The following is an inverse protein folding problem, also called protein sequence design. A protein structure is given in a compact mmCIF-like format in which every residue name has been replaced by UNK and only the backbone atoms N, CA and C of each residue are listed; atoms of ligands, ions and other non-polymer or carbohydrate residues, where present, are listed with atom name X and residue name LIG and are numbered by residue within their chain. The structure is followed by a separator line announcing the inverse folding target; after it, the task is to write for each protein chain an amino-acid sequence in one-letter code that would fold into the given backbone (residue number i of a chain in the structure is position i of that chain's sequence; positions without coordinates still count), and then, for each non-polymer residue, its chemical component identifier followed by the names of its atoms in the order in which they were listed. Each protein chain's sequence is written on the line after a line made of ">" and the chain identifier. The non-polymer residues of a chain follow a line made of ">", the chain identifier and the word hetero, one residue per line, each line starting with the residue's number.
data_IF_081498230544
#
_entry.id   IF_081498230544
#
_cell.length_a   1.000
_cell.length_b   1.000
_cell.length_c   1.000
_cell.angle_alpha   90.00
_cell.angle_beta   90.00
_cell.angle_gamma   90.00
#
_symmetry.space_group_name_H-M   'P 1'
#
loop_
_entity.id
_entity.type
_entity.pdbx_description
1 polymer ?
#
# COMPACT_ATOMS: atom_id res chain seq x y z
N UNK A 1 4.95 -0.89 -18.06
CA UNK A 1 4.68 -1.02 -16.62
C UNK A 1 3.82 -0.45 -16.28
N UNK A 2 3.37 -1.35 -15.15
CA UNK A 2 2.15 -1.29 -13.83
C UNK A 2 2.90 -0.25 -12.86
N UNK A 3 2.71 0.88 -12.49
CA UNK A 3 3.64 1.97 -11.32
C UNK A 3 2.41 1.85 -9.88
N UNK A 4 2.76 1.24 -8.88
CA UNK A 4 1.91 1.47 -8.01
C UNK A 4 2.79 2.01 -6.88
N UNK A 5 1.94 2.56 -5.92
CA UNK A 5 1.97 4.32 -5.32
C UNK A 5 1.15 3.48 -3.72
N UNK A 6 2.32 3.58 -2.98
CA UNK A 6 2.00 2.66 -1.92
C UNK A 6 1.20 3.49 -0.55
N UNK A 7 0.49 4.15 0.25
CA UNK A 7 0.19 4.72 0.87
C UNK A 7 -0.39 4.56 2.84
N UNK A 8 -0.24 5.18 3.80
CA UNK A 8 -0.26 4.89 5.07
C UNK A 8 -1.78 5.47 5.32
N UNK A 9 -2.39 6.48 4.58
CA UNK A 9 -3.44 6.92 5.05
C UNK A 9 -4.39 6.93 3.64
N UNK A 10 -5.65 6.86 3.38
CA UNK A 10 -6.82 6.47 2.47
C UNK A 10 -6.58 5.83 1.66
N UNK A 11 -5.79 5.52 0.58
CA UNK A 11 -5.29 4.30 0.29
C UNK A 11 -3.88 3.70 0.72
N UNK A 12 -4.21 2.01 0.39
CA UNK A 12 -3.08 0.80 0.93
C UNK A 12 -2.40 1.40 -0.49
N UNK A 13 -2.86 0.80 -1.79
CA UNK A 13 -1.86 1.29 -3.00
C UNK A 13 -3.24 1.90 -4.07
N UNK A 14 -2.48 2.32 -5.16
CA UNK A 14 -3.27 3.19 -6.05
C UNK A 14 -1.98 2.49 -7.37
N UNK A 15 -2.63 2.39 -8.52
CA UNK A 15 -1.99 1.64 -9.72
C UNK A 15 -1.84 3.05 -10.98
N UNK A 16 -1.16 3.38 -11.62
CA UNK A 16 -0.90 4.43 -12.82
C UNK A 16 -2.02 3.84 -13.61
N UNK A 17 -2.83 3.15 -13.71
CA UNK A 17 -4.43 2.81 -14.24
C UNK A 17 -5.64 3.05 -13.96
N UNK A 18 -5.20 3.72 -12.27
CA UNK A 18 -6.08 3.97 -11.64
C UNK A 18 -7.36 3.08 -10.90
N UNK A 19 -6.48 1.94 -10.59
CA UNK A 19 -7.34 0.93 -9.56
C UNK A 19 -6.44 1.25 -8.30
N UNK A 20 -7.14 1.01 -7.06
CA UNK A 20 -7.49 1.95 -5.60
C UNK A 20 -7.87 0.83 -4.83
N UNK A 21 -6.86 0.82 -3.99
CA UNK A 21 -7.30 0.07 -2.55
C UNK A 21 -7.40 0.55 -1.39
N UNK A 22 -8.08 0.67 -0.36
CA UNK A 22 -8.42 1.10 0.93
C UNK A 22 -7.40 0.86 1.90
N UNK A 23 -6.76 1.51 2.57
CA UNK A 23 -6.37 0.71 3.70
C UNK A 23 -7.20 1.22 5.04
N UNK A 24 -8.43 1.40 5.23
CA UNK A 24 -9.65 1.71 6.16
C UNK A 24 -9.93 0.57 7.02
N UNK A 25 -9.80 -0.99 5.92
CA UNK A 25 -10.57 -1.60 5.98
C UNK A 25 -9.29 -2.71 7.28
N UNK A 26 -8.08 -2.61 6.95
CA UNK A 26 -7.03 -2.64 7.80
C UNK A 26 -6.88 -1.81 8.68
N UNK A 27 -7.08 -0.51 8.92
CA UNK A 27 -7.77 0.08 10.28
C UNK A 27 -8.34 0.03 11.24
N UNK A 28 -9.47 -0.51 10.39
CA UNK A 28 -10.48 -0.46 11.16
C UNK A 28 -10.84 -1.88 12.33
N UNK A 29 -10.30 -3.23 11.46
CA UNK A 29 -9.87 -4.31 12.19
C UNK A 29 -8.62 -4.41 13.04
N UNK A 30 -7.87 -3.74 12.81
CA UNK A 30 -6.69 -3.53 13.81
C UNK A 30 -7.43 -2.46 15.00
N UNK A 31 -7.73 -1.72 14.80
CA UNK A 31 -8.72 -1.28 16.09
C UNK A 31 -9.22 -2.04 17.07
N UNK A 32 -10.05 -3.04 16.18
CA UNK A 32 -11.32 -3.98 16.60
C UNK A 32 -10.21 -4.90 17.70
N UNK A 33 -9.42 -5.61 16.91
CA UNK A 33 -8.40 -6.60 17.45
C UNK A 33 -7.88 -5.65 18.69
N UNK A 34 -7.40 -4.68 18.65
CA UNK A 34 -6.87 -3.98 19.48
C UNK A 34 -7.58 -3.83 20.61
N UNK A 35 -8.76 -3.25 21.08
CA UNK A 35 -10.27 -3.58 21.73
C UNK A 35 -9.86 -4.94 22.34
N UNK A 36 -10.14 -5.81 21.66
CA UNK A 36 -10.50 -7.14 21.78
C UNK A 36 -9.44 -7.95 23.04
N UNK A 37 -8.24 -7.39 22.60
CA UNK A 37 -6.95 -8.18 23.27
C UNK A 37 -6.61 -7.05 24.58
N UNK A 38 -6.84 -6.10 24.60
CA UNK A 38 -7.15 -5.15 25.73
C UNK A 38 -8.21 -5.55 27.00
N UNK A 39 -9.20 -5.78 26.65
CA UNK A 39 -10.65 -6.26 27.21
C UNK A 39 -10.11 -7.94 28.37
N UNK A 40 -9.20 -8.71 27.11
CA UNK A 40 -8.59 -9.90 27.62
C UNK A 40 -7.82 -9.38 28.22
N UNK A 41 -6.74 -9.01 28.16
CA UNK A 41 -5.75 -8.52 29.56
C UNK A 41 -6.29 -7.86 30.72
N UNK A 42 -7.27 -7.19 30.30
CA UNK A 42 -7.95 -6.58 32.10
C UNK A 42 -8.32 -7.93 32.68
N UNK A 43 -9.01 -9.00 32.29
CA UNK A 43 -9.36 -10.04 32.82
C UNK A 43 -8.40 -11.08 33.59
N UNK A 44 -7.00 -10.87 33.03
CA UNK A 44 -5.72 -11.48 33.85
C UNK A 44 -5.82 -13.05 33.86
N UNK A 45 -6.83 -13.21 33.67
CA UNK A 45 -6.86 -14.97 33.60
C UNK A 45 -5.99 -15.84 32.66
N UNK A 46 -5.53 -17.02 33.12
CA UNK A 46 -5.27 -17.90 31.96
C UNK A 46 -5.86 -18.09 31.26
N UNK A 47 -7.08 -18.69 31.45
CA UNK A 47 -7.86 -18.56 30.15
C UNK A 47 -7.72 -17.53 28.96
N UNK A 48 -7.89 -15.74 29.73
CA UNK A 48 -7.74 -14.82 28.94
C UNK A 48 -6.45 -14.69 28.06
N UNK A 49 -5.12 -15.13 28.63
CA UNK A 49 -4.21 -15.78 27.96
C UNK A 49 -4.25 -15.91 26.61
N UNK A 50 -4.94 -17.07 26.90
CA UNK A 50 -4.90 -17.79 25.47
C UNK A 50 -5.24 -17.38 24.88
N UNK A 51 -6.69 -17.20 24.87
CA UNK A 51 -7.66 -15.95 23.73
C UNK A 51 -6.80 -15.16 23.53
N UNK A 52 -6.09 -14.34 23.78
CA UNK A 52 -5.16 -13.06 23.45
C UNK A 52 -4.41 -13.80 22.51
N UNK A 53 -3.66 -14.97 22.38
CA UNK A 53 -3.30 -15.51 21.41
C UNK A 53 -3.95 -16.16 20.01
N UNK A 54 -5.22 -16.52 20.12
CA UNK A 54 -6.21 -17.26 19.56
C UNK A 54 -6.87 -15.37 18.74
N UNK A 55 -6.53 -14.51 19.55
CA UNK A 55 -7.22 -13.11 19.04
C UNK A 55 -5.94 -12.50 17.68
N UNK A 56 -4.72 -12.72 17.98
CA UNK A 56 -3.83 -12.39 16.71
C UNK A 56 -3.56 -13.04 15.94
N UNK A 57 -3.90 -14.46 16.53
CA UNK A 57 -3.81 -15.27 15.18
C UNK A 57 -4.64 -15.21 14.20
N UNK A 58 -6.24 -14.62 14.13
CA UNK A 58 -7.23 -13.77 13.59
C UNK A 58 -7.01 -12.85 13.18
N UNK A 59 -6.39 -11.85 13.58
CA UNK A 59 -5.97 -10.96 13.11
C UNK A 59 -5.08 -10.94 11.95
N UNK A 60 -4.23 -11.93 12.03
CA UNK A 60 -2.50 -12.38 11.23
C UNK A 60 -3.26 -12.91 9.98
N UNK A 61 -4.49 -13.64 10.09
CA UNK A 61 -5.16 -14.40 8.97
C UNK A 61 -5.95 -13.27 8.54
N UNK A 62 -6.40 -12.19 8.72
CA UNK A 62 -7.50 -11.74 8.51
C UNK A 62 -6.96 -10.75 7.08
N UNK A 63 -5.56 -10.19 7.81
CA UNK A 63 -4.70 -9.28 7.42
C UNK A 63 -4.40 -9.39 6.02
N UNK A 64 -2.97 -11.39 6.00
CA UNK A 64 -2.83 -12.05 5.56
C UNK A 64 -3.83 -11.78 4.18
N UNK A 65 -4.97 -12.45 4.36
CA UNK A 65 -6.04 -12.83 3.51
C UNK A 65 -7.01 -11.78 2.54
N UNK A 66 -6.70 -10.32 2.97
CA UNK A 66 -6.79 -9.14 2.81
C UNK A 66 -5.94 -8.77 1.62
N UNK A 67 -4.26 -9.03 2.45
CA UNK A 67 -3.02 -8.48 1.40
C UNK A 67 -2.83 -9.30 0.18
N UNK A 68 -3.10 -10.44 0.43
CA UNK A 68 -3.28 -11.69 -0.69
C UNK A 68 -4.46 -11.39 -1.93
N UNK A 69 -5.22 -10.86 -1.56
CA UNK A 69 -6.03 -10.39 -2.30
C UNK A 69 -5.86 -9.21 -3.24
N UNK A 70 -5.57 -8.05 -2.52
CA UNK A 70 -4.84 -6.80 -3.14
C UNK A 70 -4.10 -7.18 -4.38
N UNK A 71 -3.15 -8.16 -3.80
CA UNK A 71 -1.71 -8.63 -4.53
C UNK A 71 -2.60 -9.57 -5.79
N UNK A 72 -3.03 -10.23 -5.70
CA UNK A 72 -4.16 -10.39 -6.75
C UNK A 72 -4.65 -9.41 -7.86
N UNK A 73 -5.07 -8.86 -7.09
CA UNK A 73 -5.88 -7.56 -8.35
C UNK A 73 -4.89 -6.70 -8.94
N UNK A 74 -3.86 -6.20 -8.03
CA UNK A 74 -2.49 -5.96 -8.99
C UNK A 74 -2.31 -6.63 -10.12
N UNK A 75 -2.21 -7.56 -9.66
CA UNK A 75 -1.51 -8.53 -10.56
C UNK A 75 -2.23 -8.98 -12.13
N UNK A 76 -3.29 -9.27 -11.77
CA UNK A 76 -4.28 -9.35 -12.93
C UNK A 76 -4.82 -8.21 -13.83
N UNK A 77 -4.53 -6.75 -12.80
CA UNK A 77 -4.62 -5.51 -13.63
C UNK A 77 -3.52 -5.39 -14.40
N UNK A 78 -1.90 -5.94 -14.15
CA UNK A 78 -0.90 -6.15 -14.67
C UNK A 78 -1.05 -6.76 -15.86
N UNK A 79 -1.57 -8.21 -16.18
CA UNK A 79 -1.60 -8.65 -17.14
C UNK A 79 -3.12 -8.67 -18.08
N UNK A 80 -3.83 -7.87 -17.30
CA UNK A 80 -5.68 -7.56 -18.35
C UNK A 80 -4.38 -5.77 -18.75
N UNK A 81 -3.67 -5.28 -18.60
CA UNK A 81 -2.93 -4.02 -19.23
C UNK A 81 -1.65 -4.51 -20.06
N UNK A 82 -1.73 -5.83 -20.04
CA UNK A 82 -0.29 -5.69 -21.00
C UNK A 82 1.30 -5.65 -20.69
N UNK A 83 0.92 -5.64 -19.05
CA UNK A 83 2.01 -4.91 -18.23
C UNK A 83 3.16 -6.19 -18.20
N UNK A 84 4.12 -5.98 -18.74
CA UNK A 84 5.39 -7.31 -18.25
C UNK A 84 6.68 -6.46 -17.02
N UNK A 85 6.41 -5.50 -16.89
CA UNK A 85 6.71 -4.82 -15.39
C UNK A 85 5.83 -4.00 -13.88
N UNK A 86 5.92 -4.85 -12.61
CA UNK A 86 5.37 -3.98 -11.86
C UNK A 86 6.26 -3.16 -10.95
N UNK A 87 6.27 -1.90 -11.52
CA UNK A 87 7.48 -1.06 -10.28
C UNK A 87 6.31 -0.62 -9.45
N UNK A 88 7.09 -1.06 -8.12
CA UNK A 88 6.64 -0.78 -6.81
C UNK A 88 7.42 0.30 -5.86
N UNK A 89 7.06 1.36 -4.98
CA UNK A 89 7.97 1.78 -4.47
C UNK A 89 8.95 0.92 -3.41
N UNK A 90 10.13 1.26 -3.00
CA UNK A 90 11.25 1.43 -2.06
C UNK A 90 10.92 1.94 -0.83
N UNK A 91 10.27 1.22 0.34
CA UNK A 91 10.07 1.81 1.04
C UNK A 91 11.08 1.41 2.56
N UNK A 92 12.15 0.39 2.20
CA UNK A 92 13.01 0.49 3.22
C UNK A 92 13.96 2.03 3.01
N UNK A 93 13.82 2.72 2.10
CA UNK A 93 14.06 3.88 2.26
C UNK A 93 13.40 5.07 2.82
N UNK A 94 11.75 5.11 3.18
CA UNK A 94 10.78 5.59 4.27
C UNK A 94 10.40 5.14 5.99
N UNK A 95 12.17 4.61 5.49
CA UNK A 95 11.79 3.70 7.36
C UNK A 95 11.33 4.68 8.73
N UNK A 96 11.93 5.87 8.82
CA UNK A 96 11.94 6.90 9.81
C UNK A 96 10.80 7.51 10.04
N UNK A 97 9.27 7.18 9.30
CA UNK A 97 8.23 7.76 9.11
C UNK A 97 6.82 6.86 9.28
N UNK A 98 7.49 5.32 8.91
CA UNK A 98 6.46 4.04 9.02
C UNK A 98 6.30 3.56 10.64
N UNK A 99 4.95 3.21 11.11
CA UNK A 99 4.91 2.48 12.34
C UNK A 99 5.48 0.98 12.09
N UNK A 100 5.46 0.47 12.82
CA UNK A 100 6.01 -1.25 12.37
C UNK A 100 5.30 -1.98 11.86
N UNK A 101 3.64 -1.12 11.93
CA UNK A 101 2.76 -1.91 11.40
C UNK A 101 2.68 -2.49 9.55
N UNK A 102 2.94 -0.69 9.68
CA UNK A 102 2.64 -0.74 8.00
C UNK A 102 3.77 -1.22 6.92
N UNK A 103 4.88 -1.11 7.94
CA UNK A 103 6.05 -1.64 7.32
C UNK A 103 5.74 -3.03 6.99
N UNK A 104 5.63 -3.90 8.01
CA UNK A 104 5.11 -5.28 7.65
C UNK A 104 3.96 -5.49 6.44
N UNK A 105 3.04 -4.72 6.36
CA UNK A 105 1.75 -4.49 5.59
C UNK A 105 2.48 -4.76 4.52
N UNK A 106 3.29 -3.49 3.94
CA UNK A 106 3.69 -3.26 2.43
C UNK A 106 4.65 -4.39 2.09
N UNK A 107 5.91 -5.01 3.32
CA UNK A 107 6.35 -5.72 2.64
C UNK A 107 6.18 -7.43 2.11
N UNK A 108 4.68 -7.50 3.27
CA UNK A 108 3.67 -8.56 2.91
C UNK A 108 3.52 -8.59 1.71
N UNK A 109 2.65 -7.35 1.20
CA UNK A 109 2.31 -7.26 0.07
C UNK A 109 3.37 -7.22 -1.32
N UNK A 110 4.04 -6.10 -0.91
CA UNK A 110 5.73 -6.97 -2.03
C UNK A 110 5.72 -7.90 -2.23
N UNK A 111 5.83 -8.89 -1.44
CA UNK A 111 5.80 -10.37 -1.73
C UNK A 111 5.45 -11.31 -2.23
N UNK A 112 3.75 -10.69 -1.63
CA UNK A 112 2.90 -11.22 -2.83
C UNK A 112 2.35 -11.30 -4.10
N UNK A 113 2.57 -9.84 -4.44
CA UNK A 113 2.75 -9.70 -5.70
C UNK A 113 3.63 -9.82 -6.56
N UNK A 114 5.07 -10.30 -5.65
CA UNK A 114 6.12 -10.74 -6.64
C UNK A 114 5.95 -12.22 -6.90
N UNK A 115 5.53 -12.87 -6.16
CA UNK A 115 5.51 -14.52 -6.82
C UNK A 115 4.44 -14.63 -6.98
N UNK A 116 3.09 -13.88 -7.30
CA UNK A 116 2.17 -14.51 -8.14
C UNK A 116 2.41 -13.96 -9.47
N UNK A 117 3.42 -12.64 -9.68
CA UNK A 117 3.69 -11.57 -10.99
C UNK A 117 4.51 -12.67 -11.66
N UNK A 118 5.51 -13.57 -10.44
CA UNK A 118 6.36 -14.79 -11.65
C UNK A 118 5.50 -15.72 -12.05
N UNK A 119 4.21 -16.07 -11.79
CA UNK A 119 3.41 -17.38 -12.74
C UNK A 119 3.28 -16.79 -13.81
N UNK A 120 2.92 -15.16 -13.97
CA UNK A 120 2.44 -14.89 -15.35
C UNK A 120 3.76 -14.20 -15.86
N UNK A 121 5.13 -14.01 -15.91
CA UNK A 121 6.07 -13.77 -16.30
C UNK A 121 6.38 -12.33 -15.78
N UNK A 122 5.82 -11.66 -15.31
CA UNK A 122 6.11 -10.35 -15.02
C UNK A 122 7.07 -9.94 -13.75
N UNK A 123 7.81 -8.76 -14.48
CA UNK A 123 9.12 -8.64 -13.32
C UNK A 123 8.37 -7.52 -11.88
N UNK A 124 8.66 -7.51 -11.06
CA UNK A 124 8.96 -6.94 -10.11
C UNK A 124 9.99 -6.02 -9.59
N UNK A 125 9.34 -4.22 -9.76
CA UNK A 125 11.19 -3.81 -9.46
C UNK A 125 10.39 -2.71 -8.37
N UNK A 126 11.30 -2.40 -7.40
CA UNK A 126 11.11 -1.90 -6.20
C UNK A 126 11.94 -0.17 -6.96
N UNK A 127 11.29 0.81 -6.65
CA UNK A 127 11.93 2.37 -7.42
C UNK A 127 12.21 3.48 -6.50
N UNK A 128 12.96 4.58 -6.32
CA UNK A 128 12.87 5.25 -5.30
C UNK A 128 11.79 5.88 -5.24
N UNK A 129 11.41 6.40 -4.14
CA UNK A 129 10.21 6.96 -3.80
C UNK A 129 10.36 8.41 -4.01
N UNK A 130 11.34 8.85 -3.81
CA UNK A 130 12.18 10.28 -3.83
C UNK A 130 11.65 11.48 -4.88
N UNK A 131 10.35 11.99 -4.17
CA UNK A 131 9.88 13.42 -5.47
C UNK A 131 8.63 12.68 -6.26
N UNK A 132 8.10 11.43 -5.95
CA UNK A 132 7.21 10.65 -6.80
C UNK A 132 5.64 11.45 -6.73
N UNK A 133 5.67 11.49 -5.62
CA UNK A 133 4.36 12.75 -4.90
C UNK A 133 4.74 14.05 -5.36
N UNK A 134 5.57 14.70 -5.66
CA UNK A 134 5.54 16.08 -5.72
C UNK A 134 5.78 16.29 -7.51
N UNK A 135 6.28 15.58 -7.99
CA UNK A 135 6.74 15.30 -9.62
C UNK A 135 5.47 15.65 -10.36
N UNK A 136 5.55 15.95 -11.74
CA UNK A 136 4.24 15.72 -12.48
C UNK A 136 4.46 14.84 -13.25
N UNK A 137 3.45 14.32 -13.30
CA UNK A 137 3.19 12.82 -14.18
C UNK A 137 2.99 13.07 -16.21
N UNK A 138 2.85 14.46 -16.49
CA UNK A 138 2.44 14.97 -17.53
C UNK A 138 3.56 15.90 -18.05
N UNK A 139 4.52 16.90 -17.13
CA UNK A 139 5.30 17.56 -17.78
C UNK A 139 6.99 17.47 -16.72
N UNK A 140 7.25 16.28 -16.17
CA UNK A 140 7.85 16.06 -15.03
C UNK A 140 8.49 17.40 -14.39
N UNK A 141 7.78 18.26 -14.26
CA UNK A 141 8.13 19.65 -13.45
C UNK A 141 7.64 18.91 -11.34
N UNK A 142 8.72 19.04 -10.65
CA UNK A 142 9.05 19.12 -9.60
C UNK A 142 9.00 20.00 -8.66
N UNK A 143 7.94 20.04 -7.51
CA UNK A 143 7.79 21.49 -7.09
C UNK A 143 7.08 20.97 -5.60
N UNK A 144 7.82 21.25 -4.40
CA UNK A 144 6.38 20.73 -3.23
C UNK A 144 4.84 21.41 -3.27
N UNK A 145 4.86 22.99 -3.56
CA UNK A 145 3.64 22.76 -3.67
C UNK A 145 2.21 22.16 -5.16
N UNK A 146 3.25 21.34 -5.44
CA UNK A 146 2.10 20.90 -6.79
C UNK A 146 1.18 20.06 -5.95
N UNK A 147 1.45 19.06 -4.69
CA UNK A 147 0.66 18.41 -3.74
C UNK A 147 0.19 19.41 -2.92
N UNK A 148 -1.41 19.00 -2.14
CA UNK A 148 -2.06 19.69 -1.14
C UNK A 148 -2.83 18.38 -0.93
N UNK A 149 -2.45 18.00 0.45
CA UNK A 149 -3.11 16.55 0.95
C UNK A 149 -3.34 15.30 -0.27
N UNK A 150 -4.77 15.13 -1.11
CA UNK A 150 -4.84 14.42 -1.86
C UNK A 150 -5.08 14.78 -3.42
N UNK A 151 -5.21 16.21 -3.22
CA UNK A 151 -5.08 16.99 -4.62
C UNK A 151 -3.30 17.23 -5.24
N UNK A 152 -3.37 17.20 -6.51
CA UNK A 152 -2.02 17.74 -7.27
C UNK A 152 -2.77 18.41 -8.45
N UNK A 153 -2.09 19.82 -8.47
CA UNK A 153 -2.51 20.46 -9.16
C UNK A 153 -0.67 21.24 -9.85
N UNK A 154 -0.21 21.01 -11.01
CA UNK A 154 0.77 21.13 -11.11
C UNK A 154 1.22 22.99 -11.45
N UNK A 155 2.43 23.46 -10.82
CA UNK A 155 1.91 25.35 -10.73
C UNK A 155 2.96 25.29 -12.33
N UNK A 156 3.34 24.37 -12.97
CA UNK A 156 3.77 25.15 -14.38
C UNK A 156 3.25 24.59 -15.25
N UNK A 157 2.27 23.52 -15.23
CA UNK A 157 1.76 23.03 -16.92
C UNK A 157 0.25 23.17 -16.05
N UNK A 158 -0.65 23.44 -15.17
CA UNK A 158 -2.08 23.37 -14.99
C UNK A 158 -2.44 21.91 -14.56
N UNK A 159 -1.42 20.75 -15.16
CA UNK A 159 -2.24 19.20 -14.85
C UNK A 159 -2.78 19.23 -13.45
N UNK A 160 -3.94 18.65 -13.16
CA UNK A 160 -4.80 18.06 -11.75
C UNK A 160 -5.15 16.83 -12.02
N UNK A 161 -4.61 16.37 -10.91
CA UNK A 161 -5.32 14.96 -10.68
C UNK A 161 -5.53 14.70 -8.89
N UNK A 162 -6.27 12.98 -8.81
CA UNK A 162 -5.82 12.96 -7.29
C UNK A 162 -4.36 12.46 -6.99
N UNK A 163 -3.46 13.11 -5.94
CA UNK A 163 -2.41 12.73 -5.32
C UNK A 163 -1.25 11.15 -5.95
N UNK A 164 -2.43 10.86 -4.97
CA UNK A 164 -1.84 9.35 -4.88
C UNK A 164 -1.64 8.77 -6.40
N UNK A 165 -2.68 9.09 -7.53
CA UNK A 165 -2.76 8.60 -8.87
C UNK A 165 -1.38 9.15 -9.77
N UNK A 166 -1.11 10.16 -9.37
CA UNK A 166 -0.72 10.91 -9.91
C UNK A 166 1.92 10.49 -9.51
N UNK A 167 0.94 9.70 -8.28
CA UNK A 167 2.29 9.57 -7.84
C UNK A 167 2.64 8.23 -8.24
N UNK A 168 1.73 7.09 -8.64
CA UNK A 168 1.47 5.67 -9.04
C UNK A 168 2.16 5.94 -10.88
N UNK A 169 1.69 7.29 -11.23
CA UNK A 169 2.42 7.24 -12.82
C UNK A 169 3.78 7.79 -13.03
N UNK A 170 4.13 8.46 -11.83
CA UNK A 170 5.74 8.82 -11.70
C UNK A 170 6.53 7.12 -11.05
N UNK A 171 5.82 6.41 -10.81
CA UNK A 171 6.73 4.97 -9.90
C UNK A 171 6.55 4.49 -11.27
N UNK A 172 5.89 3.89 -12.53
CA UNK A 172 5.82 3.41 -13.48
C UNK A 172 6.27 4.19 -14.80
#
# INVERSE_FOLDING_TARGET
>A
VLGVDLNTRGSLAVTSTGAYWSIEYLNHWRKEYEKRRKSLQEHGSRYAHENVQRVGEKESGRFKNYLHRVAKEIVEEAVENGCSVIAMEDLDRIRDDLNRWHDWAYRRLYRYVEYKAEEWGIRVTQENPEYTSQRCSNCGFTHGGNRSGTSFCCQKCGYENHADYNAAKNVG
#
